data_IF_727589961119
#
_entry.id   IF_727589961119
#
_cell.length_a   1.000
_cell.length_b   1.000
_cell.length_c   1.000
_cell.angle_alpha   90.00
_cell.angle_beta   90.00
_cell.angle_gamma   90.00
#
_symmetry.space_group_name_H-M   'P 1'
#
loop_
_entity.id
_entity.type
_entity.pdbx_description
1 polymer ?
#
# COMPACT_ATOMS: atom_id res chain seq x y z
N UNK A 1 19.93 -2.56 -5.80
CA UNK A 1 19.41 -2.69 -4.33
C UNK A 1 18.59 -3.99 -3.77
N UNK A 2 18.38 -4.47 -3.09
CA UNK A 2 18.28 -5.68 -2.48
C UNK A 2 16.83 -6.21 -2.96
N UNK A 3 16.57 -7.62 -3.20
CA UNK A 3 15.16 -8.00 -3.66
C UNK A 3 14.06 -8.05 -2.35
N UNK A 4 14.41 -7.32 -1.32
CA UNK A 4 13.91 -7.26 -0.51
C UNK A 4 12.96 -5.43 0.59
N UNK A 5 13.66 -4.70 -0.32
CA UNK A 5 13.18 -3.55 -0.09
C UNK A 5 11.77 -3.51 -0.62
N UNK A 6 11.06 -2.08 0.06
CA UNK A 6 9.78 -2.09 -0.36
C UNK A 6 9.59 -0.64 -0.62
N UNK A 7 9.10 -0.33 -1.91
CA UNK A 7 8.32 1.51 -1.84
C UNK A 7 6.90 1.02 -1.20
N UNK A 8 6.45 2.18 -1.05
CA UNK A 8 5.19 2.20 0.40
C UNK A 8 4.42 3.38 -0.21
N UNK A 9 2.99 2.93 0.05
CA UNK A 9 2.15 3.54 -0.35
C UNK A 9 1.55 4.67 1.11
N UNK A 10 0.75 5.77 1.01
CA UNK A 10 0.74 6.15 1.68
C UNK A 10 -0.87 5.59 2.88
N UNK A 11 -2.00 4.76 1.81
CA UNK A 11 -1.97 4.06 2.32
C UNK A 11 -2.14 3.22 3.65
N UNK A 12 -1.22 2.52 3.60
CA UNK A 12 -0.30 1.16 4.72
C UNK A 12 0.07 1.92 5.32
N UNK A 13 0.80 3.22 5.36
CA UNK A 13 1.63 3.81 6.65
C UNK A 13 0.71 4.37 7.30
N UNK A 14 -0.65 5.04 6.91
CA UNK A 14 -1.43 5.51 7.40
C UNK A 14 -2.37 4.73 8.36
N UNK A 15 -2.75 3.47 7.89
CA UNK A 15 -3.37 2.31 8.04
C UNK A 15 -2.41 1.84 9.17
N UNK A 16 -1.37 1.33 9.40
CA UNK A 16 -0.37 0.98 10.37
C UNK A 16 -0.33 2.23 11.18
N UNK A 17 -0.25 3.06 11.09
CA UNK A 17 -0.31 4.16 12.10
C UNK A 17 -1.09 4.86 13.27
N UNK A 18 -2.17 4.52 12.46
CA UNK A 18 -3.89 4.78 13.07
C UNK A 18 -4.26 3.76 13.88
N UNK A 19 -3.71 2.46 13.73
CA UNK A 19 -3.85 1.24 14.15
C UNK A 19 -2.92 1.00 15.54
N UNK A 20 -2.13 2.26 15.90
CA UNK A 20 -1.33 2.32 16.25
C UNK A 20 0.03 0.43 16.40
N UNK A 21 -0.06 0.63 15.01
CA UNK A 21 1.37 -0.05 14.72
C UNK A 21 2.45 0.54 13.79
N UNK A 22 2.51 1.30 14.15
CA UNK A 22 4.08 1.96 13.40
C UNK A 22 5.13 0.94 13.68
N UNK A 23 5.28 0.68 14.65
CA UNK A 23 6.48 -0.34 15.31
C UNK A 23 6.89 -1.30 14.53
N UNK A 24 5.57 -1.98 13.68
CA UNK A 24 5.96 -2.80 12.89
C UNK A 24 6.75 -2.42 11.76
N UNK A 25 6.98 -0.98 11.08
CA UNK A 25 8.32 -1.09 10.35
C UNK A 25 9.36 -0.55 11.31
N UNK A 26 9.87 -0.85 12.40
CA UNK A 26 11.09 -0.72 12.88
C UNK A 26 11.60 -1.64 13.42
N UNK A 27 10.28 -2.66 13.95
CA UNK A 27 10.99 -4.00 13.86
C UNK A 27 11.15 -5.09 12.95
N UNK A 28 10.15 -4.58 11.45
CA UNK A 28 10.82 -5.27 10.38
C UNK A 28 11.89 -4.29 9.86
N UNK A 29 12.73 -3.79 9.95
CA UNK A 29 13.27 -3.13 9.74
C UNK A 29 15.28 -3.50 10.63
N UNK A 30 15.12 -3.46 11.72
CA UNK A 30 15.55 -4.00 12.43
C UNK A 30 16.01 -5.92 12.41
N UNK A 31 15.14 -6.55 12.12
CA UNK A 31 15.24 -7.62 12.33
C UNK A 31 15.32 -8.11 10.64
N UNK A 32 14.92 -7.57 9.63
CA UNK A 32 14.91 -7.89 8.31
C UNK A 32 16.95 -7.06 7.75
N UNK A 33 16.69 -5.86 8.08
CA UNK A 33 17.38 -4.84 7.34
C UNK A 33 17.00 -4.13 6.33
N UNK A 34 15.48 -4.51 5.89
CA UNK A 34 14.77 -4.31 4.80
C UNK A 34 14.46 -2.29 4.99
N UNK A 35 14.39 -1.81 3.98
CA UNK A 35 14.06 -0.54 3.46
C UNK A 35 12.85 -0.11 3.10
N UNK A 36 12.31 0.74 3.52
CA UNK A 36 11.08 1.15 3.35
C UNK A 36 11.08 2.49 3.13
N UNK A 37 10.92 2.47 1.06
CA UNK A 37 11.10 3.74 0.39
C UNK A 37 9.62 4.63 0.07
N UNK A 38 9.98 5.43 0.40
CA UNK A 38 8.74 6.55 0.34
C UNK A 38 9.36 7.44 -0.72
N UNK A 39 7.73 7.51 -1.56
CA UNK A 39 8.21 8.71 -2.68
C UNK A 39 7.67 9.88 -2.29
N UNK A 40 8.43 11.42 -2.60
CA UNK A 40 7.71 12.47 -2.24
C UNK A 40 5.90 12.96 -2.04
N UNK A 41 5.29 12.35 -3.36
CA UNK A 41 4.07 12.39 -3.48
C UNK A 41 3.00 11.68 -1.69
N UNK A 42 4.36 10.63 -1.31
CA UNK A 42 3.53 9.90 -0.17
C UNK A 42 3.58 10.87 1.18
N UNK A 43 4.85 11.36 1.33
CA UNK A 43 5.29 12.01 2.59
C UNK A 43 4.33 13.47 2.12
N UNK A 44 4.34 14.03 0.93
CA UNK A 44 2.72 15.89 1.32
C UNK A 44 1.65 14.77 1.59
N UNK A 45 1.31 13.32 1.28
CA UNK A 45 0.39 13.04 1.25
C UNK A 45 0.06 12.49 3.04
N UNK A 46 1.28 11.73 3.70
CA UNK A 46 0.95 11.77 4.88
C UNK A 46 1.13 12.67 6.02
N UNK A 47 2.01 12.99 5.27
CA UNK A 47 2.60 14.69 6.38
C UNK A 47 2.29 15.82 6.24
N UNK A 48 2.69 16.18 4.84
CA UNK A 48 2.46 17.80 5.07
C UNK A 48 1.40 17.77 4.77
N UNK A 49 0.38 17.54 4.18
CA UNK A 49 -1.30 18.03 4.08
C UNK A 49 -2.06 18.00 5.30
N UNK A 50 -1.81 16.93 6.28
CA UNK A 50 -2.76 16.39 7.57
C UNK A 50 -1.99 17.35 8.52
N UNK A 51 -0.66 18.00 8.18
CA UNK A 51 0.08 19.02 9.10
C UNK A 51 -0.54 20.55 8.85
N UNK A 52 -1.21 21.18 7.80
CA UNK A 52 -1.27 22.16 7.09
C UNK A 52 -3.02 22.01 7.50
N UNK A 53 -3.90 21.25 7.32
CA UNK A 53 -4.78 21.18 7.50
C UNK A 53 -5.32 21.64 8.87
N UNK A 54 -6.93 22.38 9.16
CA UNK A 54 -7.68 22.83 10.50
C UNK A 54 -7.96 21.31 10.96
N UNK A 55 -8.09 20.40 10.20
CA UNK A 55 -8.20 19.55 11.31
C UNK A 55 -7.29 18.75 12.07
N UNK A 56 -7.64 18.51 13.41
CA UNK A 56 -6.48 18.10 14.03
C UNK A 56 -6.10 16.52 14.41
N UNK A 57 -7.06 16.39 13.68
CA UNK A 57 -7.24 15.01 13.97
C UNK A 57 -6.56 13.81 13.55
N UNK A 58 -5.93 14.41 12.07
CA UNK A 58 -4.99 13.35 11.57
C UNK A 58 -3.09 13.71 11.47
N UNK A 59 -3.37 14.90 12.28
CA UNK A 59 -1.95 15.78 12.43
C UNK A 59 -1.22 14.58 13.69
N UNK A 60 -1.88 13.97 14.67
CA UNK A 60 -0.68 12.86 15.47
C UNK A 60 -0.30 12.06 14.09
N UNK A 61 -1.08 11.50 13.95
CA UNK A 61 -0.22 10.28 13.22
C UNK A 61 0.66 11.19 11.97
N UNK A 62 0.33 12.10 11.12
CA UNK A 62 1.36 12.90 10.36
C UNK A 62 2.63 13.32 11.31
N UNK A 63 2.75 13.45 12.72
CA UNK A 63 3.34 13.97 13.56
C UNK A 63 4.34 12.54 13.95
N UNK A 64 3.75 11.21 14.18
CA UNK A 64 4.38 9.84 14.13
C UNK A 64 4.55 9.78 12.48
N UNK A 65 5.00 9.72 11.82
CA UNK A 65 5.19 9.52 10.33
C UNK A 65 6.46 10.24 10.18
N UNK A 66 6.34 11.55 10.51
CA UNK A 66 7.29 12.59 10.48
C UNK A 66 8.55 12.22 11.19
N UNK A 67 8.30 11.94 12.45
CA UNK A 67 9.39 10.88 13.37
C UNK A 67 9.94 9.54 12.38
N UNK A 68 8.58 8.69 12.20
CA UNK A 68 9.42 7.49 11.25
C UNK A 68 10.41 7.80 10.32
N UNK A 69 10.14 9.47 9.21
CA UNK A 69 11.22 9.39 8.44
C UNK A 69 12.61 10.33 9.15
N UNK A 70 12.72 11.04 9.91
CA UNK A 70 13.39 11.88 10.49
C UNK A 70 14.64 10.61 11.34
N UNK A 71 13.65 9.43 11.95
CA UNK A 71 14.49 8.16 12.79
C UNK A 71 15.23 7.38 11.69
N UNK A 72 15.35 8.06 10.41
CA UNK A 72 15.65 7.02 8.90
C UNK A 72 14.63 5.64 9.00
N UNK A 73 13.65 5.55 9.53
CA UNK A 73 13.03 4.35 8.94
C UNK A 73 11.97 4.13 7.84
N UNK A 74 11.63 5.23 7.22
CA UNK A 74 11.12 5.36 6.46
C UNK A 74 11.62 6.29 5.13
N UNK A 75 12.39 5.85 4.42
CA UNK A 75 13.59 6.73 3.73
C UNK A 75 12.86 7.23 2.83
N UNK A 76 13.11 8.83 2.29
CA UNK A 76 12.30 9.41 1.86
C UNK A 76 13.38 9.33 0.19
N UNK A 77 12.98 9.16 -0.75
CA UNK A 77 13.21 9.02 -1.85
C UNK A 77 13.25 10.48 -2.92
N UNK A 78 14.22 11.17 -2.86
CA UNK A 78 14.23 12.18 -4.17
C UNK A 78 14.95 11.87 -5.46
N UNK A 79 13.74 11.07 -6.02
CA UNK A 79 13.88 10.87 -7.62
C UNK A 79 13.08 11.51 -8.71
N UNK A 80 13.39 12.11 -9.41
CA UNK A 80 12.48 12.87 -10.18
C UNK A 80 12.08 12.01 -11.41
N UNK A 81 10.67 11.53 -11.27
CA UNK A 81 10.02 10.19 -12.02
C UNK A 81 8.85 11.16 -12.59
N UNK A 82 8.55 12.46 -12.65
CA UNK A 82 7.61 12.69 -13.49
C UNK A 82 7.18 13.08 -14.38
N UNK A 83 8.35 12.86 -15.29
CA UNK A 83 7.89 12.73 -16.54
C UNK A 83 6.60 11.10 -16.77
N UNK A 84 7.36 10.16 -16.01
CA UNK A 84 7.13 8.62 -16.26
C UNK A 84 5.98 8.59 -15.67
N UNK A 85 5.33 9.23 -14.61
CA UNK A 85 4.25 9.00 -14.03
C UNK A 85 3.56 9.88 -14.72
N UNK A 86 3.70 10.81 -15.40
CA UNK A 86 2.40 11.42 -16.73
C UNK A 86 2.00 10.52 -17.42
N UNK A 87 3.13 9.49 -17.94
CA UNK A 87 2.73 8.67 -18.98
C UNK A 87 1.71 7.61 -18.42
N UNK A 88 1.99 7.46 -17.38
CA UNK A 88 1.93 5.87 -16.75
C UNK A 88 0.08 6.35 -16.18
N UNK A 89 -0.11 7.68 -15.52
CA UNK A 89 -1.01 8.17 -14.98
C UNK A 89 -2.09 8.29 -15.98
N UNK A 90 -1.47 8.57 -17.97
CA UNK A 90 -2.59 8.63 -18.56
C UNK A 90 -2.78 6.86 -19.03
N UNK A 91 -1.95 5.63 -19.12
CA UNK A 91 -2.04 4.28 -18.80
C UNK A 91 -3.36 3.88 -17.90
N UNK A 92 -2.43 4.04 -16.64
CA UNK A 92 -3.53 3.18 -15.36
C UNK A 92 -5.28 3.83 -15.64
N UNK A 93 -5.43 4.84 -15.71
CA UNK A 93 -6.71 5.64 -16.01
C UNK A 93 -7.17 5.87 -17.40
N UNK A 94 -6.66 5.08 -18.62
CA UNK A 94 -7.52 4.79 -19.68
C UNK A 94 -7.41 3.04 -19.65
N UNK A 95 -7.54 2.03 -19.05
CA UNK A 95 -7.49 0.96 -19.21
C UNK A 95 -8.53 0.29 -19.17
N UNK A 96 -9.42 0.91 -18.54
CA UNK A 96 -11.37 0.51 -18.41
C UNK A 96 -12.03 1.89 -18.74
N UNK A 97 -13.12 1.13 -19.34
CA UNK A 97 -14.29 2.46 -19.54
C UNK A 97 -15.50 2.31 -19.32
N UNK A 98 -16.06 2.89 -18.88
CA UNK A 98 -17.94 2.92 -18.54
C UNK A 98 -18.15 3.38 -19.16
N UNK A 99 -19.45 3.36 -20.17
CA UNK A 99 -20.72 3.94 -21.54
C UNK A 99 -19.59 4.99 -22.20
N UNK A 100 -18.67 4.60 -22.29
CA UNK A 100 -17.40 5.30 -23.49
C UNK A 100 -16.68 6.38 -22.63
N UNK A 101 -16.23 6.71 -21.36
CA UNK A 101 -15.84 7.78 -20.76
C UNK A 101 -14.87 6.39 -19.76
N UNK A 102 -13.37 7.00 -19.52
CA UNK A 102 -12.50 6.17 -19.18
C UNK A 102 -12.71 6.38 -17.59
N UNK A 103 -12.09 5.62 -16.88
CA UNK A 103 -12.60 4.71 -15.50
C UNK A 103 -11.08 5.80 -14.81
N UNK A 104 -10.92 6.89 -13.94
CA UNK A 104 -9.94 7.09 -13.20
C UNK A 104 -9.88 5.98 -11.98
N UNK A 105 -8.83 5.20 -11.93
CA UNK A 105 -9.03 4.22 -11.23
C UNK A 105 -7.74 4.74 -9.75
N UNK A 106 -6.38 5.17 -10.63
CA UNK A 106 -5.30 4.90 -9.98
C UNK A 106 -5.04 6.43 -9.76
N UNK A 107 -4.72 7.14 -8.03
CA UNK A 107 -4.37 7.79 -8.06
C UNK A 107 -2.64 8.57 -8.42
N UNK A 108 -2.47 9.64 -8.21
CA UNK A 108 -1.26 10.37 -8.76
C UNK A 108 0.12 9.67 -7.74
N UNK A 109 -0.16 9.65 -6.32
CA UNK A 109 0.84 8.96 -4.90
C UNK A 109 0.89 7.55 -5.76
N UNK A 110 -0.01 6.45 -5.86
CA UNK A 110 0.03 5.11 -6.62
C UNK A 110 0.86 5.42 -7.51
N UNK A 111 0.45 5.81 -8.74
CA UNK A 111 1.21 5.49 -9.86
C UNK A 111 3.00 6.78 -9.63
N UNK A 112 3.09 7.65 -8.92
CA UNK A 112 4.40 7.58 -8.88
C UNK A 112 5.28 6.37 -7.92
N UNK A 113 4.51 5.89 -7.23
CA UNK A 113 4.84 4.91 -6.00
C UNK A 113 5.39 4.01 -7.33
N UNK A 114 4.49 3.14 -7.87
CA UNK A 114 4.74 2.16 -9.33
C UNK A 114 5.59 2.76 -10.40
N UNK A 115 5.78 4.19 -10.18
CA UNK A 115 7.22 4.57 -11.55
C UNK A 115 8.77 4.54 -10.78
N UNK A 116 8.21 4.99 -9.12
CA UNK A 116 9.55 4.89 -8.39
C UNK A 116 10.40 3.64 -8.71
N UNK A 117 8.95 2.65 -8.05
CA UNK A 117 9.09 1.00 -8.13
C UNK A 117 10.18 0.86 -9.42
N UNK A 118 9.98 1.06 -10.38
CA UNK A 118 10.37 0.48 -11.47
C UNK A 118 11.38 1.20 -12.06
N UNK A 119 12.06 2.21 -11.29
CA UNK A 119 13.37 3.04 -11.53
C UNK A 119 14.20 2.77 -10.71
N UNK A 120 13.68 2.64 -9.48
CA UNK A 120 15.09 2.01 -8.18
C UNK A 120 14.72 0.14 -8.54
N UNK A 121 13.95 -0.24 -9.61
CA UNK A 121 14.02 -1.80 -9.85
C UNK A 121 13.69 -2.36 -8.14
N UNK A 122 12.66 -1.65 -7.60
CA UNK A 122 12.15 -2.39 -6.27
C UNK A 122 11.17 -3.35 -7.22
N UNK A 123 10.43 -4.82 -6.71
CA UNK A 123 9.89 -5.57 -6.60
C UNK A 123 8.55 -5.41 -5.94
N UNK A 124 8.82 -5.09 -4.60
CA UNK A 124 8.12 -5.15 -3.30
C UNK A 124 7.07 -3.68 -3.54
N UNK A 125 5.77 -3.88 -3.28
CA UNK A 125 5.26 -2.77 -3.08
C UNK A 125 4.27 -2.88 -1.83
N UNK A 126 4.57 -1.97 -0.98
CA UNK A 126 3.52 -1.86 0.27
C UNK A 126 1.95 -0.97 0.14
N UNK A 127 1.08 -1.61 0.33
CA UNK A 127 -0.35 -1.00 -0.25
C UNK A 127 -1.16 -1.86 0.30
N UNK A 128 -2.64 -0.88 0.58
CA UNK A 128 -3.64 -1.19 1.16
C UNK A 128 -5.10 -1.31 0.22
N UNK A 129 -5.05 0.04 -1.08
CA UNK A 129 -5.75 0.24 -2.07
C UNK A 129 -6.29 -0.97 -2.56
N UNK A 130 -7.22 -1.15 -2.96
CA UNK A 130 -7.72 -2.56 -3.29
C UNK A 130 -7.82 -2.33 -5.34
N UNK A 131 -8.18 -1.47 -5.54
CA UNK A 131 -8.49 -1.17 -7.01
C UNK A 131 -6.99 -0.82 -7.57
N UNK A 132 -5.65 -0.67 -7.09
CA UNK A 132 -4.52 0.18 -7.31
C UNK A 132 -3.89 -1.72 -7.39
N UNK A 133 -3.98 -2.23 -6.25
CA UNK A 133 -3.71 -3.77 -6.45
C UNK A 133 -3.95 -4.86 -7.28
N UNK A 134 -5.67 -4.49 -7.18
CA UNK A 134 -6.12 -5.34 -8.11
C UNK A 134 -6.05 -5.13 -9.63
N UNK A 135 -5.57 -3.98 -10.04
CA UNK A 135 -4.72 -3.08 -11.34
C UNK A 135 -3.50 -4.08 -11.43
N UNK A 136 -2.48 -3.87 -10.65
CA UNK A 136 -1.15 -4.39 -10.35
C UNK A 136 -1.18 -5.93 -10.45
N UNK A 137 -2.29 -6.87 -9.94
CA UNK A 137 -1.90 -8.33 -9.26
C UNK A 137 -2.76 -9.33 -11.06
N UNK A 138 -3.78 -8.56 -10.83
CA UNK A 138 -5.20 -9.18 -12.02
C UNK A 138 -6.21 -8.28 -12.07
N UNK A 139 -5.85 -7.32 -13.23
CA UNK A 139 -6.68 -6.55 -13.75
C UNK A 139 -8.14 -6.72 -14.33
N UNK A 140 -7.97 -8.22 -15.22
CA UNK A 140 -9.34 -8.77 -15.07
C UNK A 140 -10.06 -8.99 -14.61
N UNK A 141 -9.88 -9.39 -13.30
CA UNK A 141 -10.68 -9.66 -12.11
C UNK A 141 -11.57 -8.10 -11.34
N UNK A 142 -10.63 -6.84 -12.03
CA UNK A 142 -10.72 -5.59 -11.61
C UNK A 142 -11.82 -5.51 -12.13
N UNK A 143 -11.85 -5.22 -13.33
CA UNK A 143 -12.91 -5.68 -14.77
C UNK A 143 -14.42 -6.25 -14.06
N UNK A 144 -14.13 -7.39 -13.85
CA UNK A 144 -15.76 -8.40 -13.49
C UNK A 144 -15.75 -7.47 -12.43
N UNK A 145 -15.30 -6.77 -11.47
CA UNK A 145 -15.86 -6.56 -9.91
C UNK A 145 -16.60 -4.81 -10.41
N UNK A 146 -15.64 -4.26 -11.60
CA UNK A 146 -16.37 -3.01 -11.93
C UNK A 146 -17.47 -3.21 -12.45
N UNK A 147 -17.87 -4.33 -13.10
CA UNK A 147 -18.86 -4.80 -13.82
C UNK A 147 -20.19 -4.86 -13.04
N UNK A 148 -19.76 -5.90 -11.86
CA UNK A 148 -20.55 -5.60 -10.98
C UNK A 148 -21.19 -5.05 -10.40
N UNK A 149 -19.92 -3.83 -9.86
CA UNK A 149 -20.60 -2.98 -9.12
C UNK A 149 -21.44 -1.79 -9.83
N UNK A 150 -20.57 -1.30 -10.74
CA UNK A 150 -21.82 -0.28 -11.60
C UNK A 150 -22.83 -0.61 -12.62
N UNK A 151 -23.03 -2.15 -12.57
CA UNK A 151 -24.13 -2.83 -13.02
C UNK A 151 -24.21 -2.37 -14.71
N UNK A 152 -22.91 -2.47 -15.38
CA UNK A 152 -22.58 -2.15 -16.82
C UNK A 152 -21.49 -2.16 -17.35
N UNK A 153 -21.54 -2.99 -18.75
CA UNK A 153 -20.41 -3.27 -19.01
C UNK A 153 -19.07 -2.48 -18.97
N UNK A 154 -18.11 -3.04 -19.06
CA UNK A 154 -16.40 -2.52 -19.33
C UNK A 154 -16.00 -2.99 -19.97
N UNK A 155 -15.49 -1.38 -20.82
CA UNK A 155 -14.78 -1.83 -22.07
C UNK A 155 -13.29 -1.58 -21.47
N UNK A 156 -12.28 -2.55 -22.02
CA UNK A 156 -11.03 -2.50 -22.03
C UNK A 156 -10.15 -2.27 -23.06
N UNK A 157 -9.15 -1.20 -22.49
CA UNK A 157 -8.24 -0.78 -23.83
C UNK A 157 -7.14 -1.76 -23.27
N UNK A 158 -6.43 -2.47 -24.67
CA UNK A 158 -5.58 -3.37 -24.62
C UNK A 158 -4.10 -2.84 -24.45
N UNK A 159 -4.34 -1.76 -25.58
CA UNK A 159 -2.61 -1.00 -25.31
C UNK A 159 -2.46 -0.52 -24.24
N UNK A 160 -3.05 0.40 -23.18
CA UNK A 160 -3.21 0.67 -21.72
C UNK A 160 -3.05 -0.22 -20.96
N UNK A 161 -3.70 -1.62 -21.23
CA UNK A 161 -3.63 -3.06 -20.21
C UNK A 161 -1.97 -2.90 -20.24
N UNK A 162 -1.90 -3.34 -21.89
CA UNK A 162 -0.57 -4.04 -21.83
C UNK A 162 0.78 -2.96 -21.02
N UNK A 163 0.66 -1.96 -21.46
CA UNK A 163 1.66 -1.05 -20.65
C UNK A 163 1.53 -1.15 -19.21
N UNK A 164 0.20 -0.72 -18.11
CA UNK A 164 0.22 -1.26 -16.94
C UNK A 164 0.72 -2.77 -16.64
N UNK A 165 0.65 -4.14 -17.57
CA UNK A 165 1.31 -5.18 -17.21
C UNK A 165 2.71 -5.53 -17.43
N UNK A 166 3.34 -4.60 -18.61
CA UNK A 166 4.76 -4.21 -18.54
C UNK A 166 5.40 -3.70 -17.50
N UNK A 167 4.74 -2.69 -17.01
CA UNK A 167 4.94 -1.61 -15.65
C UNK A 167 5.30 -2.29 -14.10
N UNK A 168 4.29 -3.32 -14.15
CA UNK A 168 3.86 -4.16 -12.91
C UNK A 168 4.51 -5.19 -12.87
N UNK A 169 5.17 -5.65 -14.33
CA UNK A 169 5.94 -6.96 -14.12
C UNK A 169 6.76 -7.65 -13.02
N UNK A 170 6.32 -8.63 -12.31
CA UNK A 170 7.18 -9.11 -11.22
C UNK A 170 6.85 -8.17 -10.19
N UNK A 171 6.25 -7.44 -9.76
CA UNK A 171 6.07 -6.65 -8.71
C UNK A 171 5.11 -7.39 -7.32
N UNK A 172 5.89 -7.70 -6.38
CA UNK A 172 5.02 -8.01 -5.56
C UNK A 172 4.16 -6.96 -4.87
N UNK A 173 2.88 -7.19 -4.36
CA UNK A 173 1.75 -6.31 -3.72
C UNK A 173 1.79 -6.84 -2.57
N UNK A 174 2.33 -6.28 -1.23
CA UNK A 174 2.27 -6.97 0.34
C UNK A 174 1.52 -5.72 0.96
N UNK A 175 0.46 -6.38 1.74
CA UNK A 175 -0.54 -4.96 2.44
C UNK A 175 -0.31 -5.16 4.03
N UNK A 176 -0.71 -4.12 4.48
CA UNK A 176 -0.02 -3.47 6.25
C UNK A 176 -0.77 -4.78 6.99
N UNK A 177 -1.57 -5.65 6.64
CA UNK A 177 -2.14 -7.04 7.13
C UNK A 177 -1.21 -7.74 7.00
N UNK A 178 -0.43 -7.59 6.13
CA UNK A 178 0.35 -9.22 5.37
C UNK A 178 1.81 -9.02 6.39
N UNK A 179 2.06 -7.12 6.36
CA UNK A 179 3.31 -6.89 6.94
C UNK A 179 3.42 -7.48 8.50
N UNK A 180 1.96 -7.00 9.08
CA UNK A 180 1.55 -7.41 10.62
C UNK A 180 2.06 -8.81 10.74
N UNK A 181 1.29 -9.80 10.19
CA UNK A 181 1.53 -10.91 10.04
C UNK A 181 2.89 -11.70 9.89
N UNK A 182 3.64 -11.08 8.95
CA UNK A 182 5.16 -11.42 9.00
C UNK A 182 5.93 -10.64 10.10
N UNK A 183 5.82 -9.49 10.30
CA UNK A 183 5.97 -9.26 12.36
C UNK A 183 5.91 -10.26 13.23
N UNK A 184 4.85 -10.62 13.37
CA UNK A 184 4.23 -11.82 14.58
C UNK A 184 4.97 -12.67 14.32
N UNK A 185 5.00 -13.24 13.10
CA UNK A 185 5.66 -14.82 13.17
C UNK A 185 7.40 -14.22 13.30
N UNK A 186 7.75 -13.15 13.10
CA UNK A 186 9.20 -13.22 13.87
C UNK A 186 9.16 -12.71 15.12
N UNK A 187 8.11 -12.58 16.12
CA UNK A 187 8.06 -12.76 17.55
C UNK A 187 7.66 -11.11 17.46
N UNK A 188 6.88 -10.34 17.35
CA UNK A 188 6.98 -8.70 17.19
C UNK A 188 6.03 -8.94 18.41
N UNK A 189 5.09 -10.02 18.59
CA UNK A 189 3.85 -9.16 20.10
C UNK A 189 4.42 -10.61 20.72
N UNK A 190 5.60 -11.19 21.24
CA UNK A 190 6.18 -12.34 22.12
C UNK A 190 6.09 -11.59 23.21
N UNK A 191 6.37 -10.42 23.60
CA UNK A 191 6.33 -9.81 24.90
C UNK A 191 4.85 -9.65 25.73
N UNK A 192 4.05 -10.22 24.96
CA UNK A 192 2.70 -10.48 25.44
C UNK A 192 2.07 -11.94 25.83
N UNK A 193 3.07 -12.32 25.77
CA UNK A 193 3.06 -14.10 26.26
C UNK A 193 1.91 -14.80 25.87
N UNK A 194 1.11 -15.13 26.48
CA UNK A 194 -0.07 -16.53 26.71
C UNK A 194 -1.29 -15.81 26.05
N UNK A 195 -0.93 -14.32 25.41
CA UNK A 195 -1.90 -13.55 24.47
C UNK A 195 -1.72 -12.97 23.41
N UNK A 196 -0.63 -13.66 22.62
CA UNK A 196 0.12 -13.19 22.13
C UNK A 196 -0.64 -13.16 20.58
N UNK A 197 -1.61 -14.41 19.86
CA UNK A 197 -2.60 -14.88 19.01
C UNK A 197 -3.40 -13.83 19.01
N UNK A 198 -4.13 -13.49 20.43
CA UNK A 198 -5.63 -13.02 20.55
C UNK A 198 -4.86 -11.16 20.09
N UNK A 199 -3.76 -10.84 20.58
CA UNK A 199 -3.24 -9.53 20.25
C UNK A 199 -3.34 -9.22 18.79
N UNK A 200 -2.64 -10.44 18.02
CA UNK A 200 -2.05 -9.86 16.53
C UNK A 200 -3.55 -10.37 16.23
N UNK A 201 -4.73 -11.29 16.02
CA UNK A 201 -6.16 -11.07 15.52
C UNK A 201 -6.94 -9.75 16.18
N UNK A 202 -6.69 -9.06 17.48
CA UNK A 202 -7.54 -7.84 17.53
C UNK A 202 -6.66 -6.72 17.15
N UNK A 203 -5.31 -6.54 16.37
CA UNK A 203 -3.98 -5.67 15.66
C UNK A 203 -4.96 -6.08 14.20
N UNK A 204 -5.17 -7.29 13.59
CA UNK A 204 -6.03 -7.54 12.39
C UNK A 204 -7.49 -6.97 12.06
N UNK A 205 -8.25 -7.00 13.32
CA UNK A 205 -9.15 -6.39 13.49
C UNK A 205 -9.80 -4.73 13.78
N UNK A 206 -8.34 -4.26 14.06
CA UNK A 206 -7.74 -2.49 14.01
C UNK A 206 -7.67 -2.44 13.30
N UNK A 207 -6.57 -2.72 12.02
CA UNK A 207 -6.30 -2.44 10.54
C UNK A 207 -7.77 -2.86 9.83
N UNK A 208 -8.46 -3.41 9.93
CA UNK A 208 -9.79 -3.36 9.40
C UNK A 208 -10.57 -2.11 9.35
N UNK A 209 -10.57 -1.94 10.43
CA UNK A 209 -11.57 -0.91 11.17
C UNK A 209 -10.79 0.42 11.06
N UNK A 210 -9.37 0.42 10.57
CA UNK A 210 -8.71 1.54 10.20
C UNK A 210 -8.60 2.28 8.59
N UNK A 211 -9.24 1.51 8.31
CA UNK A 211 -9.45 1.38 6.56
C UNK A 211 -8.88 0.27 5.89
N UNK A 212 -8.19 -0.73 6.19
CA UNK A 212 -7.46 -1.15 5.48
C UNK A 212 -8.59 -2.99 5.03
N UNK A 213 -8.21 -2.86 3.05
CA UNK A 213 -9.33 -3.57 2.78
C UNK A 213 -9.08 -5.17 2.82
N UNK A 214 -9.74 -5.70 3.99
CA UNK A 214 -9.57 -7.30 4.89
C UNK A 214 -10.57 -7.77 5.19
N UNK A 215 -11.39 -8.86 4.26
CA UNK A 215 -12.13 -9.50 4.92
C UNK A 215 -12.13 -10.51 6.52
N UNK A 216 -13.25 -10.19 7.30
CA UNK A 216 -13.43 -11.40 8.23
C UNK A 216 -12.53 -12.45 8.05
N UNK A 217 -13.02 -13.10 6.97
CA UNK A 217 -12.56 -14.22 5.87
C UNK A 217 -11.08 -14.35 6.14
N UNK A 218 -10.15 -13.72 5.63
CA UNK A 218 -9.07 -13.04 5.31
C UNK A 218 -8.42 -13.35 6.81
N UNK A 219 -9.01 -12.38 8.02
CA UNK A 219 -7.92 -12.48 9.09
C UNK A 219 -8.44 -14.01 9.76
N UNK A 220 -9.73 -15.18 9.57
CA UNK A 220 -9.65 -16.09 10.00
C UNK A 220 -8.74 -17.20 9.35
N UNK A 221 -8.43 -17.16 8.16
CA UNK A 221 -7.20 -17.31 7.64
C UNK A 221 -5.78 -17.62 7.45
N UNK A 222 -5.60 -16.37 7.78
CA UNK A 222 -4.36 -15.68 8.56
C UNK A 222 -4.25 -16.43 9.86
N UNK A 223 -5.06 -16.03 10.85
CA UNK A 223 -4.75 -16.63 12.01
C UNK A 223 -4.93 -18.58 12.79
N UNK A 224 -5.44 -19.05 11.57
CA UNK A 224 -4.95 -20.53 11.31
C UNK A 224 -3.90 -20.97 10.50
N UNK A 225 -3.23 -20.04 9.54
CA UNK A 225 -1.89 -20.19 9.06
C UNK A 225 -1.03 -20.12 9.95
N UNK A 226 -0.94 -19.32 11.19
CA UNK A 226 0.30 -18.79 12.03
C UNK A 226 -0.24 -19.91 13.19
N UNK A 227 1.19 -20.19 13.84
CA UNK A 227 1.63 -21.55 14.84
C UNK A 227 1.89 -21.18 15.96
#
# INVERSE_FOLDING_TARGET
MAERDFICDSSAIISLTDACLAHVFYFLKEKTGVKFLVPKSVVEECVEKPLHIQNKDYRFSALKIKDMINDGILDKVDADVSSKTAELEKAANTVFFARGQPLRLMHAGEIEMLALAEELEVKNVLMDERTARLMIEAPLNLKAHLEKELHVNIMVNRGSLEKMQNLTKGMNVVRSTEALIVAYERGFLKHFDDIEKEVAEAALYRLKSAGCAISFKEIDEYMKGVS
#
